data_IF_574801712590
#
_entry.id   IF_574801712590
#
_cell.length_a   1.000
_cell.length_b   1.000
_cell.length_c   1.000
_cell.angle_alpha   90.00
_cell.angle_beta   90.00
_cell.angle_gamma   90.00
#
_symmetry.space_group_name_H-M   'P 1'
#
loop_
_entity.id
_entity.type
_entity.pdbx_description
1 polymer ?
#
# COMPACT_ATOMS: atom_id res chain seq x y z
N UNK A 1 -19.29 1.11 1.41
CA UNK A 1 -19.65 -0.29 1.58
C UNK A 1 -19.10 -0.91 2.72
N UNK A 2 -19.46 -1.47 3.73
CA UNK A 2 -18.45 -2.00 4.65
C UNK A 2 -17.59 -3.44 4.29
N UNK A 3 -16.23 -3.64 4.48
CA UNK A 3 -15.41 -5.13 4.09
C UNK A 3 -15.88 -5.89 5.53
N UNK A 4 -16.34 -6.82 5.42
CA UNK A 4 -16.25 -7.59 6.65
C UNK A 4 -15.35 -8.11 6.78
N UNK A 5 -14.91 -8.12 8.51
CA UNK A 5 -13.68 -8.30 9.13
C UNK A 5 -13.32 -9.28 8.94
N UNK A 6 -13.59 -10.66 8.21
CA UNK A 6 -12.40 -11.72 8.10
C UNK A 6 -11.76 -11.85 6.63
N UNK A 7 -12.27 -10.69 5.87
CA UNK A 7 -11.16 -10.50 4.61
C UNK A 7 -10.25 -9.42 4.68
N UNK A 8 -10.77 -8.63 5.57
CA UNK A 8 -10.33 -7.53 5.88
C UNK A 8 -9.13 -7.95 6.81
N UNK A 9 -9.03 -8.65 8.02
CA UNK A 9 -8.47 -9.40 9.28
C UNK A 9 -7.40 -10.08 8.66
N UNK A 10 -8.07 -11.11 7.29
CA UNK A 10 -6.60 -11.88 6.58
C UNK A 10 -5.78 -11.32 5.67
N UNK A 11 -6.16 -10.17 4.80
CA UNK A 11 -5.83 -9.23 4.31
C UNK A 11 -4.47 -8.48 5.37
N UNK A 12 -4.64 -8.30 6.10
CA UNK A 12 -3.75 -7.59 7.21
C UNK A 12 -2.64 -8.39 7.63
N UNK A 13 -3.02 -9.50 8.13
CA UNK A 13 -2.51 -10.68 8.66
C UNK A 13 -1.39 -10.99 7.41
N UNK A 14 -1.89 -11.50 6.58
CA UNK A 14 -0.91 -11.31 5.20
C UNK A 14 0.25 -10.69 5.12
N UNK A 15 -0.35 -9.33 5.13
CA UNK A 15 1.08 -7.96 5.38
C UNK A 15 1.87 -7.99 6.48
N UNK A 16 1.39 -8.33 7.56
CA UNK A 16 2.11 -8.37 8.56
C UNK A 16 3.00 -9.35 8.66
N UNK A 17 2.54 -10.65 7.88
CA UNK A 17 3.37 -11.77 7.95
C UNK A 17 4.56 -11.70 7.13
N UNK A 18 4.50 -10.93 6.10
CA UNK A 18 5.50 -10.35 5.15
C UNK A 18 6.48 -9.68 5.95
N UNK A 19 6.04 -8.46 6.26
CA UNK A 19 6.56 -7.67 7.14
C UNK A 19 7.95 -8.42 7.91
N UNK A 20 7.29 -8.92 8.79
CA UNK A 20 7.63 -9.48 9.71
C UNK A 20 9.00 -10.65 9.14
N UNK A 21 8.34 -11.48 8.24
CA UNK A 21 9.69 -12.16 7.51
C UNK A 21 10.87 -11.20 6.75
N UNK A 22 10.35 -10.47 6.07
CA UNK A 22 11.32 -9.59 5.92
C UNK A 22 11.57 -8.70 6.72
N UNK A 23 11.79 -8.46 7.88
CA UNK A 23 12.24 -7.15 9.04
C UNK A 23 13.19 -8.46 9.44
N UNK A 24 12.81 -9.93 9.96
CA UNK A 24 13.64 -10.50 10.59
C UNK A 24 14.97 -10.75 9.70
N UNK A 25 14.45 -11.71 8.45
CA UNK A 25 15.56 -11.78 6.97
C UNK A 25 16.84 -10.50 6.63
N UNK A 26 16.37 -9.54 6.45
CA UNK A 26 17.28 -8.50 6.16
C UNK A 26 17.44 -7.66 7.23
N UNK A 27 17.54 -7.47 8.08
CA UNK A 27 17.45 -6.52 9.43
C UNK A 27 19.26 -6.78 9.76
N UNK A 28 19.98 -5.65 9.43
CA UNK A 28 21.56 -5.53 9.15
C UNK A 28 22.25 -5.86 10.54
N UNK A 29 21.69 -5.42 11.84
CA UNK A 29 22.12 -5.94 13.18
C UNK A 29 21.53 -7.19 13.88
N UNK A 30 20.43 -8.16 13.32
CA UNK A 30 20.25 -9.80 13.29
C UNK A 30 20.72 -10.28 12.46
N UNK A 31 21.26 -11.26 13.10
CA UNK A 31 21.52 -12.67 12.51
C UNK A 31 20.09 -13.64 12.71
N UNK A 32 19.53 -14.05 12.01
CA UNK A 32 17.93 -15.12 11.79
C UNK A 32 18.91 -16.22 10.89
N UNK A 33 18.44 -17.67 11.61
CA UNK A 33 17.95 -18.69 10.70
C UNK A 33 17.49 -19.10 9.82
N UNK A 34 18.02 -18.46 8.09
CA UNK A 34 16.84 -18.40 7.27
C UNK A 34 15.72 -19.52 7.34
N UNK A 35 16.40 -20.69 7.37
CA UNK A 35 15.54 -21.87 6.65
C UNK A 35 14.47 -21.82 8.32
N UNK A 36 14.80 -21.77 9.29
CA UNK A 36 13.58 -21.82 10.53
C UNK A 36 12.44 -21.09 10.46
N UNK A 37 13.07 -19.20 10.01
CA UNK A 37 12.27 -18.20 9.88
C UNK A 37 11.16 -18.53 8.80
N UNK A 38 12.05 -18.81 7.13
CA UNK A 38 11.26 -19.15 6.07
C UNK A 38 10.35 -20.54 6.33
N UNK A 39 10.79 -21.93 7.13
CA UNK A 39 9.61 -23.08 7.67
C UNK A 39 8.45 -22.19 8.17
N UNK A 40 8.65 -21.52 9.11
CA UNK A 40 7.69 -21.16 10.15
C UNK A 40 6.86 -20.56 9.95
N UNK A 41 7.22 -19.03 9.30
CA UNK A 41 6.46 -18.31 8.38
C UNK A 41 5.40 -19.02 7.28
N UNK A 42 6.32 -19.68 6.74
CA UNK A 42 5.33 -20.09 5.75
C UNK A 42 4.16 -21.08 6.00
N UNK A 43 4.30 -22.05 6.86
CA UNK A 43 3.72 -22.52 7.93
C UNK A 43 1.90 -21.79 8.30
N UNK A 44 2.67 -20.42 8.65
CA UNK A 44 1.58 -19.46 9.70
C UNK A 44 0.62 -18.58 8.12
N UNK A 45 1.37 -18.75 7.32
CA UNK A 45 0.99 -17.80 5.90
C UNK A 45 0.40 -19.02 5.28
N UNK A 46 0.37 -20.30 5.06
CA UNK A 46 -0.85 -20.90 4.47
C UNK A 46 -1.71 -21.42 5.37
N UNK A 47 -1.65 -20.92 6.73
CA UNK A 47 -3.09 -20.90 7.31
C UNK A 47 -3.54 -19.66 6.76
N UNK A 48 -3.14 -18.71 6.86
CA UNK A 48 -3.88 -17.29 7.17
C UNK A 48 -4.39 -17.30 4.92
N UNK A 49 -3.31 -17.71 4.04
CA UNK A 49 -3.70 -17.76 2.78
C UNK A 49 -4.96 -18.24 2.36
N UNK A 50 -4.94 -19.81 3.11
CA UNK A 50 -5.58 -20.35 2.40
C UNK A 50 -7.28 -19.44 3.15
N UNK A 51 -7.40 -19.48 4.23
CA UNK A 51 -8.27 -18.50 5.32
C UNK A 51 -8.92 -17.34 3.92
N UNK A 52 -7.86 -16.54 3.87
CA UNK A 52 -8.09 -15.20 3.05
C UNK A 52 -8.66 -15.80 1.93
N UNK A 53 -8.34 -16.70 0.79
CA UNK A 53 -9.10 -17.12 -0.92
C UNK A 53 -10.53 -17.75 -0.20
N UNK A 54 -10.34 -18.55 0.45
CA UNK A 54 -11.92 -19.18 0.33
C UNK A 54 -12.90 -18.27 1.10
N UNK A 55 -12.44 -17.29 2.06
CA UNK A 55 -13.75 -16.44 2.76
C UNK A 55 -13.82 -15.52 1.40
N UNK A 56 -12.66 -15.10 0.67
CA UNK A 56 -13.07 -14.08 -0.76
C UNK A 56 -13.68 -14.97 -2.06
N UNK A 57 -13.33 -16.25 -1.93
CA UNK A 57 -14.17 -17.13 -3.20
C UNK A 57 -15.89 -16.68 -2.32
N UNK A 58 -15.91 -16.99 -1.31
CA UNK A 58 -17.39 -16.85 -0.82
C UNK A 58 -18.26 -15.96 -0.88
N UNK A 59 -17.57 -15.02 -0.66
CA UNK A 59 -18.08 -13.57 -0.65
C UNK A 59 -18.03 -12.82 -1.67
N UNK A 60 -17.26 -13.06 -2.87
CA UNK A 60 -17.13 -12.66 -4.07
C UNK A 60 -18.42 -13.20 -5.01
N UNK A 61 -19.21 -14.20 -4.35
CA UNK A 61 -20.13 -14.91 -5.49
C UNK A 61 -21.65 -13.97 -5.61
N UNK A 62 -21.36 -12.99 -4.81
CA UNK A 62 -22.81 -12.09 -5.07
C UNK A 62 -22.26 -11.18 -6.56
N UNK A 63 -21.03 -11.04 -6.32
CA UNK A 63 -19.99 -9.96 -7.34
C UNK A 63 -19.59 -10.43 -9.13
N UNK A 64 -19.81 -11.84 -8.69
CA UNK A 64 -19.45 -12.82 -10.04
C UNK A 64 -20.59 -12.50 -11.40
N UNK A 65 -20.42 -11.55 -12.03
CA UNK A 65 -21.23 -11.59 -13.00
C UNK A 65 -20.72 -12.47 -14.35
N UNK A 66 -19.97 -13.59 -13.88
CA UNK A 66 -19.98 -14.54 -15.49
C UNK A 66 -20.55 -15.63 -14.92
N UNK A 67 -20.86 -15.51 -13.90
CA UNK A 67 -21.34 -17.06 -13.13
C UNK A 67 -19.93 -18.34 -12.73
N UNK A 68 -18.56 -17.90 -12.81
CA UNK A 68 -17.06 -18.70 -12.54
C UNK A 68 -17.48 -19.08 -11.41
N UNK A 69 -17.24 -18.21 -10.50
CA UNK A 69 -17.46 -18.75 -8.85
C UNK A 69 -18.22 -20.06 -8.34
N UNK A 70 -19.77 -20.13 -9.43
CA UNK A 70 -20.16 -21.28 -8.69
C UNK A 70 -19.62 -22.33 -8.90
N UNK A 71 -18.32 -23.24 -10.03
CA UNK A 71 -17.85 -23.62 -10.00
C UNK A 71 -17.33 -24.57 -9.19
N UNK A 72 -16.85 -23.68 -8.11
CA UNK A 72 -16.03 -23.79 -6.81
C UNK A 72 -17.00 -24.68 -5.43
N UNK A 73 -18.51 -23.96 -5.68
CA UNK A 73 -19.18 -24.57 -3.99
C UNK A 73 -19.88 -25.84 -5.06
N UNK A 74 -19.80 -26.46 -5.61
CA UNK A 74 -20.38 -27.62 -6.40
C UNK A 74 -20.45 -28.92 -5.05
N UNK A 75 -21.63 -28.93 -4.77
CA UNK A 75 -21.71 -30.21 -3.31
C UNK A 75 -21.60 -31.61 -3.45
N UNK A 76 -20.43 -32.32 -2.50
CA UNK A 76 -20.10 -33.29 -2.83
C UNK A 76 -19.21 -33.82 -3.64
N UNK A 77 -18.33 -32.73 -3.89
CA UNK A 77 -17.10 -33.07 -4.86
C UNK A 77 -15.70 -32.83 -4.32
N UNK A 78 -14.64 -33.21 -4.69
CA UNK A 78 -13.52 -33.51 -4.20
C UNK A 78 -12.53 -32.45 -4.35
N UNK A 79 -11.45 -31.61 -4.11
CA UNK A 79 -10.98 -30.57 -3.85
C UNK A 79 -10.21 -30.85 -5.30
N UNK A 80 -9.96 -31.46 -6.17
CA UNK A 80 -9.69 -31.69 -7.70
C UNK A 80 -10.39 -31.46 -8.41
N UNK A 81 -11.71 -31.73 -8.48
CA UNK A 81 -12.89 -31.63 -9.33
C UNK A 81 -13.36 -29.80 -9.06
N UNK A 82 -13.23 -29.32 -8.06
CA UNK A 82 -13.47 -28.03 -7.11
C UNK A 82 -12.67 -27.66 -8.09
N UNK A 83 -11.39 -27.62 -8.05
CA UNK A 83 -10.07 -26.70 -8.61
C UNK A 83 -10.14 -26.99 -9.77
N UNK A 84 -10.27 -27.95 -10.22
CA UNK A 84 -9.91 -27.68 -11.93
C UNK A 84 -11.15 -27.34 -12.58
N UNK A 85 -12.76 -27.50 -12.13
CA UNK A 85 -13.42 -26.63 -12.09
C UNK A 85 -13.56 -25.21 -12.22
N UNK A 86 -13.00 -24.57 -11.70
CA UNK A 86 -13.08 -23.09 -11.18
C UNK A 86 -12.34 -22.57 -11.99
N UNK A 87 -10.49 -23.24 -12.61
CA UNK A 87 -9.78 -22.56 -13.47
C UNK A 87 -10.70 -22.64 -15.39
N UNK A 88 -11.70 -24.10 -15.24
CA UNK A 88 -11.92 -24.56 -16.28
C UNK A 88 -13.14 -23.00 -16.84
N UNK A 89 -13.26 -22.62 -15.43
CA UNK A 89 -15.28 -21.90 -15.38
C UNK A 89 -13.89 -20.66 -16.17
N UNK A 90 -13.19 -19.44 -15.34
CA UNK A 90 -12.19 -18.57 -16.14
C UNK A 90 -11.83 -18.63 -17.55
N UNK A 91 -11.88 -19.92 -17.88
CA UNK A 91 -10.79 -19.92 -19.32
C UNK A 91 -12.36 -20.03 -20.18
N UNK A 92 -13.24 -20.57 -19.71
CA UNK A 92 -14.80 -20.82 -20.55
C UNK A 92 -15.21 -19.44 -21.13
N UNK A 93 -15.11 -18.75 -20.19
CA UNK A 93 -15.31 -17.13 -20.36
C UNK A 93 -14.42 -15.99 -20.91
N UNK A 94 -13.15 -17.01 -21.40
CA UNK A 94 -12.37 -16.12 -22.50
C UNK A 94 -11.15 -15.42 -21.19
N UNK A 95 -11.31 -15.59 -20.13
CA UNK A 95 -10.51 -15.26 -19.00
C UNK A 95 -9.38 -16.12 -19.12
N UNK A 96 -7.78 -16.25 -19.60
CA UNK A 96 -6.77 -17.33 -19.51
C UNK A 96 -6.11 -16.89 -18.38
N UNK A 97 -6.39 -18.06 -17.50
CA UNK A 97 -6.14 -17.96 -16.05
C UNK A 97 -4.41 -18.59 -16.26
N UNK A 98 -3.42 -18.95 -15.40
CA UNK A 98 -2.67 -19.93 -14.82
C UNK A 98 -2.74 -20.68 -14.01
N UNK A 99 -2.70 -22.61 -15.08
CA UNK A 99 -3.62 -23.30 -14.52
C UNK A 99 -2.38 -23.97 -13.19
N UNK A 100 -1.07 -23.39 -13.37
CA UNK A 100 0.02 -24.07 -12.13
C UNK A 100 -0.32 -22.72 -10.99
N UNK A 101 -1.16 -21.97 -10.93
CA UNK A 101 -1.75 -21.13 -9.53
C UNK A 101 -2.59 -21.99 -9.13
N UNK A 102 -3.43 -22.37 -9.74
CA UNK A 102 -4.62 -23.35 -9.24
C UNK A 102 -3.94 -24.69 -8.86
N UNK A 103 -2.91 -25.16 -9.12
CA UNK A 103 -2.53 -26.68 -8.70
C UNK A 103 -1.88 -26.61 -7.42
N UNK A 104 -0.91 -25.37 -7.71
CA UNK A 104 0.07 -25.17 -6.42
C UNK A 104 -0.91 -24.81 -4.95
N UNK A 105 -2.05 -23.71 -5.42
CA UNK A 105 -3.36 -23.66 -4.24
C UNK A 105 -3.82 -24.59 -3.59
N UNK A 106 -4.18 -25.61 -4.83
CA UNK A 106 -4.53 -27.17 -4.23
C UNK A 106 -3.18 -28.12 -3.32
N UNK A 107 -1.97 -27.72 -3.86
CA UNK A 107 -1.18 -28.40 -2.71
C UNK A 107 -0.99 -27.98 -1.52
N UNK A 108 -0.99 -26.26 -1.60
CA UNK A 108 -1.21 -25.64 -0.51
C UNK A 108 -1.79 -25.72 0.79
N UNK A 109 -2.95 -25.80 -0.10
CA UNK A 109 -4.38 -26.18 0.67
C UNK A 109 -4.11 -27.65 1.56
N UNK A 110 -3.68 -28.59 0.58
CA UNK A 110 -3.53 -29.92 1.43
C UNK A 110 -2.20 -29.70 2.65
N UNK A 111 -0.73 -28.95 2.29
CA UNK A 111 -0.20 -28.46 3.19
C UNK A 111 -0.62 -27.79 4.26
N UNK A 112 -1.57 -26.91 4.23
CA UNK A 112 -2.54 -26.55 5.53
C UNK A 112 -3.22 -27.15 6.04
N UNK A 113 -3.98 -28.09 5.26
CA UNK A 113 -4.76 -29.04 6.01
C UNK A 113 -3.22 -29.96 7.21
N UNK A 114 -2.88 -30.48 6.49
CA UNK A 114 -1.32 -31.37 7.63
C UNK A 114 -0.99 -30.97 8.78
N UNK A 115 -0.28 -29.33 8.53
CA UNK A 115 -0.47 -28.54 9.88
C UNK A 115 -1.50 -28.26 10.79
N UNK A 116 -2.79 -27.74 10.36
CA UNK A 116 -4.04 -28.01 11.04
C UNK A 116 -4.32 -29.28 12.15
N UNK A 117 -4.36 -30.42 11.65
CA UNK A 117 -4.78 -31.40 11.87
C UNK A 117 -2.88 -32.17 12.27
N UNK A 118 -2.20 -31.58 12.33
CA UNK A 118 -1.02 -31.97 13.00
C UNK A 118 -0.60 -33.27 12.17
N UNK A 119 -1.09 -33.75 11.32
CA UNK A 119 -0.96 -35.25 10.90
C UNK A 119 -0.60 -35.39 9.29
N UNK A 120 0.03 -35.81 8.64
CA UNK A 120 0.54 -36.51 7.47
C UNK A 120 -0.77 -37.56 6.59
N UNK A 121 -0.80 -38.48 8.24
CA UNK A 121 -1.12 -39.54 7.76
C UNK A 121 -2.53 -39.80 8.82
N UNK A 122 -3.65 -40.70 7.69
CA UNK A 122 -4.45 -41.08 7.81
C UNK A 122 -5.16 -41.59 9.69
N UNK A 123 -4.42 -41.08 10.70
CA UNK A 123 -4.62 -41.39 11.87
C UNK A 123 -5.61 -40.02 12.28
N UNK A 124 -6.94 -40.31 12.01
CA UNK A 124 -7.89 -39.53 12.12
C UNK A 124 -8.02 -37.99 11.59
N UNK A 125 -8.46 -37.93 10.92
CA UNK A 125 -7.83 -36.45 10.00
C UNK A 125 -7.04 -36.11 9.37
N UNK A 126 -5.71 -36.62 9.00
CA UNK A 126 -4.55 -36.37 8.49
C UNK A 126 -5.05 -36.85 6.84
N UNK A 127 -4.12 -36.43 5.81
CA UNK A 127 -4.21 -36.43 4.16
C UNK A 127 -3.84 -37.84 3.84
N UNK A 128 -4.85 -38.18 2.75
CA UNK A 128 -4.93 -39.32 1.95
C UNK A 128 -3.49 -39.60 1.20
N UNK A 129 -3.07 -40.80 0.92
CA UNK A 129 -1.90 -41.20 -0.25
C UNK A 129 -1.68 -40.41 -1.60
N UNK A 130 -2.77 -39.80 -2.04
CA UNK A 130 -3.12 -39.05 -3.38
C UNK A 130 -2.88 -37.82 -3.30
N UNK A 131 -3.47 -36.95 -1.89
CA UNK A 131 -3.03 -35.66 -1.87
C UNK A 131 -1.53 -35.40 -1.25
N UNK A 132 -0.85 -36.62 -0.49
CA UNK A 132 0.55 -35.93 -0.23
C UNK A 132 1.16 -36.31 -1.67
N UNK A 133 1.00 -37.53 -2.55
CA UNK A 133 1.35 -37.23 -3.76
C UNK A 133 1.02 -36.51 -4.78
N UNK A 134 -0.08 -35.55 -4.70
CA UNK A 134 0.05 -34.13 -5.16
C UNK A 134 1.28 -33.08 -5.03
N UNK A 135 0.93 -33.07 -3.34
CA UNK A 135 2.16 -32.47 -3.03
C UNK A 135 3.31 -32.14 -3.27
N UNK A 136 4.26 -33.82 -3.41
CA UNK A 136 5.39 -33.77 -4.09
C UNK A 136 5.20 -33.86 -5.39
N UNK A 137 4.45 -33.74 -6.18
CA UNK A 137 4.49 -33.82 -7.63
C UNK A 137 4.54 -32.05 -7.66
N UNK A 138 4.09 -31.45 -6.87
CA UNK A 138 3.94 -30.01 -7.70
C UNK A 138 5.31 -29.48 -6.59
N UNK A 139 6.68 -30.13 -6.01
CA UNK A 139 7.64 -30.32 -5.64
C UNK A 139 7.71 -29.21 -4.52
N UNK A 140 6.49 -29.70 -3.47
CA UNK A 140 6.37 -28.96 -1.89
C UNK A 140 6.91 -29.84 -1.11
N UNK A 141 7.55 -29.91 0.14
CA UNK A 141 8.04 -30.65 0.81
C UNK A 141 7.03 -31.47 1.50
N UNK A 142 6.80 -32.81 1.67
CA UNK A 142 5.99 -33.62 2.77
C UNK A 142 6.65 -33.57 4.49
N UNK A 143 7.85 -32.45 4.78
CA UNK A 143 8.05 -32.25 5.74
C UNK A 143 8.34 -30.76 5.98
N UNK A 144 7.06 -30.12 6.91
CA UNK A 144 6.87 -29.02 6.60
C UNK A 144 8.05 -27.76 7.32
N UNK A 145 8.55 -28.69 7.97
CA UNK A 145 10.24 -28.18 8.31
C UNK A 145 11.02 -27.88 7.67
N UNK A 146 11.17 -28.07 5.62
CA UNK A 146 11.92 -28.52 4.96
C UNK A 146 11.06 -26.76 4.28
N UNK A 147 10.24 -26.29 4.36
CA UNK A 147 9.90 -24.88 3.57
C UNK A 147 10.88 -24.20 3.65
N UNK A 148 11.01 -23.33 2.55
CA UNK A 148 12.44 -22.62 2.41
C UNK A 148 11.63 -21.13 1.52
N UNK A 149 12.55 -20.24 1.30
CA UNK A 149 12.28 -19.08 0.26
C UNK A 149 11.48 -19.02 -0.76
N UNK A 150 11.89 -19.82 -1.54
CA UNK A 150 11.42 -20.57 -2.94
C UNK A 150 9.89 -20.76 -2.65
N UNK A 151 9.57 -21.72 -1.58
CA UNK A 151 8.11 -22.22 -1.37
C UNK A 151 7.74 -21.19 -0.94
N UNK A 152 8.07 -20.15 -0.37
CA UNK A 152 7.40 -18.71 0.13
C UNK A 152 7.03 -17.84 -0.96
N UNK A 153 8.08 -17.64 -1.96
CA UNK A 153 7.42 -17.10 -3.37
C UNK A 153 6.32 -17.69 -4.03
N UNK A 154 6.15 -19.32 -3.81
CA UNK A 154 5.20 -19.91 -4.37
C UNK A 154 3.88 -19.17 -4.00
N UNK A 155 3.81 -19.36 -2.30
CA UNK A 155 2.45 -18.94 -1.63
C UNK A 155 2.34 -17.94 -2.02
N UNK A 156 3.29 -16.69 -2.07
CA UNK A 156 2.63 -15.40 -1.91
C UNK A 156 2.20 -15.47 -3.51
N UNK A 157 2.83 -15.80 -4.69
CA UNK A 157 2.22 -15.60 -6.12
C UNK A 157 0.99 -16.02 -6.03
N UNK A 158 0.81 -17.39 -5.21
CA UNK A 158 -0.66 -18.09 -5.82
C UNK A 158 -1.44 -17.41 -4.93
N UNK A 159 -1.04 -17.03 -4.00
CA UNK A 159 -2.21 -15.75 -2.82
C UNK A 159 -2.52 -14.71 -3.68
N UNK A 160 -1.73 -13.64 -4.68
CA UNK A 160 -1.84 -12.57 -5.25
C UNK A 160 -2.45 -13.14 -6.51
N UNK A 161 -2.51 -14.06 -6.85
CA UNK A 161 -3.02 -14.65 -8.03
C UNK A 161 -4.16 -14.57 -8.42
N UNK A 162 -4.65 -15.88 -6.85
CA UNK A 162 -6.26 -16.78 -6.68
C UNK A 162 -6.91 -14.94 -6.40
N UNK A 163 -6.55 -14.20 -5.83
CA UNK A 163 -7.37 -12.98 -5.02
C UNK A 163 -7.42 -12.12 -6.34
N UNK A 164 -6.41 -11.83 -7.28
CA UNK A 164 -6.55 -11.26 -8.76
C UNK A 164 -7.23 -11.96 -9.59
N UNK A 165 -7.58 -13.24 -9.82
CA UNK A 165 -8.10 -14.11 -10.42
C UNK A 165 -9.88 -13.86 -9.99
N UNK A 166 -9.96 -14.31 -8.69
CA UNK A 166 -11.13 -13.85 -7.97
C UNK A 166 -11.85 -12.53 -8.24
N UNK A 167 -11.31 -11.42 -8.29
CA UNK A 167 -11.57 -9.76 -8.78
C UNK A 167 -12.07 -10.03 -10.42
N UNK A 168 -11.73 -10.74 -10.96
CA UNK A 168 -11.28 -10.85 -12.25
C UNK A 168 -12.85 -11.32 -12.63
N UNK A 169 -13.67 -12.06 -11.81
CA UNK A 169 -15.05 -12.19 -11.69
C UNK A 169 -15.90 -11.44 -11.58
N UNK A 170 -15.72 -10.21 -11.22
CA UNK A 170 -16.45 -9.24 -11.15
C UNK A 170 -16.49 -8.10 -12.19
N UNK A 171 -15.74 -8.34 -13.30
CA UNK A 171 -15.52 -7.27 -14.46
C UNK A 171 -16.92 -7.37 -14.83
N UNK A 172 -17.29 -6.26 -15.96
CA UNK A 172 -17.94 -6.19 -16.27
C UNK A 172 -18.37 -6.51 -17.72
N UNK A 173 -17.30 -6.41 -18.37
CA UNK A 173 -17.15 -6.59 -19.65
C UNK A 173 -16.05 -7.83 -19.87
N UNK A 174 -15.97 -9.30 -20.60
CA UNK A 174 -14.85 -9.99 -20.89
C UNK A 174 -14.04 -9.32 -21.52
N UNK A 175 -12.59 -9.83 -21.39
CA UNK A 175 -11.72 -8.99 -22.33
C UNK A 175 -11.80 -9.36 -23.72
N UNK A 176 -11.45 -8.65 -24.56
CA UNK A 176 -11.28 -8.81 -25.96
C UNK A 176 -10.31 -10.34 -26.32
N UNK A 177 -11.02 -11.19 -27.18
CA UNK A 177 -10.09 -12.90 -26.67
C UNK A 177 -9.32 -12.94 -27.62
N UNK A 178 -8.86 -11.47 -28.43
CA UNK A 178 -7.56 -11.28 -29.12
C UNK A 178 -6.36 -11.63 -27.86
N UNK A 179 -6.42 -10.96 -27.13
CA UNK A 179 -5.23 -11.13 -26.07
C UNK A 179 -5.05 -12.62 -25.68
N UNK A 180 -4.00 -13.30 -26.22
CA UNK A 180 -3.73 -14.57 -26.10
C UNK A 180 -2.46 -14.83 -24.96
N UNK A 181 -2.66 -14.21 -24.21
CA UNK A 181 -1.64 -14.33 -22.73
C UNK A 181 -2.23 -14.72 -21.98
N UNK A 182 -1.91 -15.19 -20.95
CA UNK A 182 -1.98 -15.75 -19.81
C UNK A 182 -1.92 -14.15 -19.27
N UNK A 183 -3.21 -13.78 -18.32
CA UNK A 183 -3.46 -12.99 -17.21
C UNK A 183 -2.98 -13.49 -15.40
N UNK A 184 -1.88 -12.76 -15.30
CA UNK A 184 -1.79 -13.20 -13.98
C UNK A 184 -1.08 -11.85 -13.05
N UNK A 185 -0.13 -11.79 -11.99
CA UNK A 185 0.76 -11.38 -11.33
C UNK A 185 1.81 -12.21 -11.60
N UNK A 186 3.03 -11.39 -11.68
CA UNK A 186 4.64 -12.74 -11.94
C UNK A 186 4.98 -12.26 -10.58
N UNK A 187 6.07 -13.62 -10.66
CA UNK A 187 6.59 -13.57 -8.98
C UNK A 187 7.29 -12.49 -8.65
N UNK A 188 7.31 -11.93 -7.75
CA UNK A 188 7.65 -11.38 -7.27
C UNK A 188 9.24 -11.58 -6.37
N UNK A 189 10.87 -11.03 -6.91
CA UNK A 189 11.98 -11.35 -5.84
C UNK A 189 11.92 -11.23 -4.74
N UNK A 190 11.93 -12.04 -3.70
CA UNK A 190 12.17 -12.02 -2.26
C UNK A 190 13.55 -10.62 -2.11
N UNK A 191 13.65 -9.93 -1.28
CA UNK A 191 14.39 -9.42 -0.98
C UNK A 191 15.93 -10.11 -0.43
N UNK A 192 17.05 -9.61 -0.48
CA UNK A 192 17.91 -9.98 -0.29
C UNK A 192 18.13 -10.00 1.15
N UNK A 193 18.14 -11.30 1.51
CA UNK A 193 18.47 -11.68 2.79
C UNK A 193 19.92 -11.84 3.46
N UNK A 194 21.13 -11.35 3.02
CA UNK A 194 22.40 -11.09 3.42
C UNK A 194 22.71 -10.52 4.48
N UNK A 195 21.51 -9.15 4.61
CA UNK A 195 21.75 -8.20 5.78
C UNK A 195 23.10 -7.16 4.95
N UNK A 196 23.18 -7.54 3.81
CA UNK A 196 24.05 -6.39 3.20
C UNK A 196 23.01 -5.34 2.98
N UNK A 197 23.42 -4.24 2.93
CA UNK A 197 22.69 -2.92 2.75
C UNK A 197 22.94 -2.67 0.82
N UNK A 198 22.57 -2.49 0.43
CA UNK A 198 22.16 -2.50 -1.07
C UNK A 198 21.68 -1.15 -1.81
N UNK A 199 21.86 -0.61 -3.19
CA UNK A 199 21.47 0.16 -3.50
C UNK A 199 20.37 0.76 -3.29
N UNK A 200 19.42 -0.39 -3.66
CA UNK A 200 18.07 -0.31 -3.62
C UNK A 200 17.55 0.26 -2.29
N UNK A 201 18.17 -0.08 -0.99
CA UNK A 201 18.03 -0.16 0.24
C UNK A 201 17.71 0.85 0.68
N UNK A 202 18.36 2.16 0.16
CA UNK A 202 19.05 3.56 0.63
C UNK A 202 17.09 4.44 0.48
N UNK A 203 16.54 4.14 -0.37
CA UNK A 203 15.06 4.79 -0.20
C UNK A 203 14.51 4.50 0.96
N UNK A 204 14.31 3.52 1.36
CA UNK A 204 13.97 3.05 2.66
C UNK A 204 14.46 3.95 4.00
N UNK A 205 16.06 3.48 4.03
CA UNK A 205 16.57 3.58 5.40
C UNK A 205 16.74 5.16 5.20
N UNK A 206 16.32 6.04 4.31
CA UNK A 206 16.35 7.40 4.31
C UNK A 206 15.32 8.18 4.89
N UNK A 207 13.85 7.29 4.27
CA UNK A 207 12.34 7.28 4.74
C UNK A 207 12.39 7.21 6.11
N UNK A 208 12.69 5.72 6.81
CA UNK A 208 12.97 5.22 8.17
C UNK A 208 13.68 6.27 9.19
N UNK A 209 14.41 7.20 8.83
CA UNK A 209 15.34 8.10 9.18
C UNK A 209 14.05 9.16 9.44
N UNK A 210 13.71 9.87 8.14
CA UNK A 210 13.07 10.94 8.24
C UNK A 210 11.86 10.89 9.16
N UNK A 211 11.49 9.39 9.19
CA UNK A 211 9.98 9.15 10.16
C UNK A 211 10.54 9.64 11.92
N UNK A 212 11.74 8.52 12.20
CA UNK A 212 11.89 8.62 13.33
C UNK A 212 12.45 10.47 13.98
N UNK A 213 13.02 10.88 12.74
CA UNK A 213 13.24 12.34 13.20
C UNK A 213 11.86 13.56 13.06
N UNK A 214 10.62 12.83 12.42
CA UNK A 214 9.40 13.25 12.77
C UNK A 214 8.54 13.22 13.94
N UNK A 215 8.79 12.05 14.27
CA UNK A 215 8.19 11.23 15.30
C UNK A 215 8.89 12.21 16.64
N UNK A 216 10.31 11.94 16.81
CA UNK A 216 11.09 12.62 17.91
C UNK A 216 10.53 14.43 17.60
N UNK A 217 10.71 15.15 16.89
CA UNK A 217 10.14 16.01 16.70
C UNK A 217 9.11 16.35 17.27
N UNK A 218 7.55 15.41 16.87
CA UNK A 218 6.76 15.80 16.62
C UNK A 218 6.35 15.63 18.79
N UNK A 219 7.19 14.82 18.97
CA UNK A 219 6.77 14.46 21.03
C UNK A 219 7.55 15.65 21.37
N UNK A 220 8.70 16.42 21.07
CA UNK A 220 9.58 17.60 21.68
C UNK A 220 8.54 18.46 21.68
N UNK A 221 7.88 18.65 20.50
CA UNK A 221 6.77 20.13 20.43
C UNK A 221 5.53 19.83 21.01
N UNK A 222 4.79 18.76 20.42
CA UNK A 222 3.69 18.62 21.57
C UNK A 222 3.90 18.32 23.27
N UNK A 223 5.47 18.10 23.83
CA UNK A 223 5.53 18.12 24.78
C UNK A 223 5.63 19.01 25.70
N UNK A 224 6.18 20.41 24.69
CA UNK A 224 6.37 21.83 25.09
C UNK A 224 5.03 22.52 25.06
N UNK A 225 4.30 22.65 23.96
CA UNK A 225 2.95 22.70 23.69
C UNK A 225 1.66 22.54 25.38
N UNK A 226 1.91 21.39 25.20
CA UNK A 226 1.19 20.87 26.73
C UNK A 226 1.64 21.76 27.69
N UNK A 227 2.92 21.64 28.07
CA UNK A 227 3.39 22.80 29.39
C UNK A 227 3.34 24.20 28.92
N UNK A 228 3.04 24.46 28.13
CA UNK A 228 3.23 26.02 28.07
C UNK A 228 1.57 26.69 27.45
N UNK A 229 0.68 25.69 27.46
CA UNK A 229 -0.64 25.68 26.77
C UNK A 229 -1.57 27.34 27.74
N UNK A 230 -1.35 26.82 28.86
CA UNK A 230 -1.70 27.63 29.82
C UNK A 230 -1.36 29.30 29.24
N UNK A 231 -0.09 29.31 29.07
CA UNK A 231 0.66 30.55 28.49
C UNK A 231 0.48 31.08 27.75
N UNK A 232 0.57 30.47 26.21
CA UNK A 232 0.53 30.46 24.97
C UNK A 232 -0.83 30.80 24.85
N UNK A 233 -2.26 30.29 25.65
CA UNK A 233 -3.80 30.66 25.05
C UNK A 233 -4.15 32.44 25.76
N UNK A 234 -2.88 32.71 27.52
CA UNK A 234 -3.69 34.05 27.86
C UNK A 234 -3.15 35.05 27.20
N UNK A 235 -1.78 34.68 26.34
CA UNK A 235 -1.39 36.10 25.22
C UNK A 235 -2.22 36.31 24.32
N UNK A 236 -3.28 35.31 24.21
CA UNK A 236 -4.45 35.39 23.21
C UNK A 236 -5.99 36.12 23.67
N UNK A 237 -5.69 37.31 25.00
CA UNK A 237 -6.94 37.79 25.44
C UNK A 237 -7.80 38.73 25.05
N UNK A 238 -8.32 38.33 23.63
CA UNK A 238 -9.29 39.08 22.94
C UNK A 238 -10.23 38.14 22.25
N UNK A 239 -9.89 36.97 22.25
CA UNK A 239 -10.82 36.40 21.81
C UNK A 239 -10.94 34.69 22.08
N UNK A 240 -12.21 34.22 22.94
CA UNK A 240 -12.53 33.12 23.81
C UNK A 240 -11.67 32.01 23.07
N UNK A 241 -10.07 31.66 23.64
CA UNK A 241 -9.72 30.49 23.05
C UNK A 241 -10.51 29.07 23.08
N UNK A 242 -11.48 29.17 24.86
CA UNK A 242 -11.95 28.27 24.97
C UNK A 242 -13.57 27.92 23.81
N UNK A 243 -13.71 28.83 23.37
CA UNK A 243 -14.92 29.06 22.06
C UNK A 243 -13.88 28.39 20.55
N UNK A 244 -12.61 28.50 20.54
CA UNK A 244 -12.34 27.55 19.49
C UNK A 244 -12.61 26.49 19.19
N UNK A 245 -12.17 25.57 17.69
CA UNK A 245 -12.68 24.40 17.18
C UNK A 245 -11.22 23.48 18.25
N UNK A 246 -10.86 22.64 17.63
CA UNK A 246 -9.87 21.76 18.16
C UNK A 246 -8.71 22.04 17.12
N UNK A 247 -9.10 22.06 15.83
CA UNK A 247 -8.53 22.56 14.93
C UNK A 247 -7.44 24.28 15.23
N UNK A 248 -9.02 24.77 15.39
CA UNK A 248 -7.72 26.63 15.39
C UNK A 248 -7.35 26.45 16.82
N UNK A 249 -7.80 25.66 17.63
CA UNK A 249 -6.87 25.40 18.62
C UNK A 249 -4.99 24.83 18.77
N UNK A 250 -5.24 23.87 17.99
CA UNK A 250 -3.67 22.83 17.57
C UNK A 250 -3.27 23.99 16.91
N UNK A 251 -3.79 24.92 15.71
CA UNK A 251 -3.20 26.57 14.78
C UNK A 251 -2.48 26.64 15.89
N UNK A 252 -3.68 27.53 16.48
CA UNK A 252 -2.70 28.93 17.32
C UNK A 252 -1.40 28.36 18.32
N UNK A 253 -1.77 27.09 18.96
CA UNK A 253 -0.16 26.36 19.75
C UNK A 253 1.12 26.50 19.02
N UNK A 254 0.24 26.35 17.48
CA UNK A 254 1.80 25.62 16.71
C UNK A 254 1.95 26.83 16.16
N UNK A 255 1.54 27.65 16.02
CA UNK A 255 2.06 29.24 15.92
C UNK A 255 2.73 29.99 16.74
N UNK A 256 2.38 29.91 17.81
CA UNK A 256 3.04 30.25 19.54
C UNK A 256 4.18 30.29 19.78
N UNK A 257 4.34 28.15 19.58
CA UNK A 257 5.74 27.18 19.36
C UNK A 257 7.18 27.99 18.27
N UNK A 258 6.28 28.25 17.59
CA UNK A 258 7.20 28.88 16.16
C UNK A 258 7.57 30.29 16.75
N UNK A 259 6.77 31.18 17.29
CA UNK A 259 7.02 32.57 17.42
C UNK A 259 8.10 32.62 18.70
N UNK A 260 7.48 31.79 19.59
CA UNK A 260 8.36 31.85 20.63
C UNK A 260 9.91 31.07 20.59
N UNK A 261 9.96 29.87 19.64
CA UNK A 261 11.59 29.50 18.88
C UNK A 261 11.82 30.75 18.26
N UNK A 262 11.16 31.69 17.46
CA UNK A 262 12.05 32.62 16.77
C UNK A 262 12.68 33.58 17.58
N UNK A 263 11.46 34.13 19.12
CA UNK A 263 11.80 35.09 19.97
C UNK A 263 13.46 34.51 20.75
N UNK A 264 13.55 33.62 20.12
CA UNK A 264 14.79 32.70 21.15
C UNK A 264 14.87 31.60 21.93
N UNK A 265 13.71 31.16 22.35
CA UNK A 265 13.00 30.18 22.83
C UNK A 265 13.72 28.78 22.16
N UNK A 266 14.19 27.75 23.61
CA UNK A 266 14.62 26.24 23.07
C UNK A 266 13.65 25.50 23.40
N UNK A 267 12.68 25.22 21.98
CA UNK A 267 12.51 24.07 22.24
C UNK A 267 12.48 22.70 22.01
N UNK A 268 13.58 22.88 20.93
CA UNK A 268 14.05 21.43 20.17
C UNK A 268 15.55 21.72 20.76
N UNK A 269 16.22 20.77 21.22
CA UNK A 269 18.18 20.24 21.24
C UNK A 269 18.15 20.20 20.13
N UNK A 270 19.56 20.64 19.74
CA UNK A 270 20.75 20.37 18.51
C UNK A 270 19.81 21.16 17.05
N UNK A 271 18.72 22.02 16.97
CA UNK A 271 18.46 21.87 15.99
C UNK A 271 18.97 22.22 14.71
N UNK A 272 20.27 22.57 14.59
CA UNK A 272 20.67 22.82 13.20
C UNK A 272 21.28 21.56 12.97
N UNK A 273 21.86 20.77 13.58
CA UNK A 273 22.26 19.24 12.98
C UNK A 273 20.55 18.00 12.81
N UNK A 274 19.39 18.89 13.60
CA UNK A 274 18.43 17.98 12.89
C UNK A 274 18.19 18.63 11.37
N UNK A 275 18.03 19.57 11.63
CA UNK A 275 17.73 20.52 10.15
C UNK A 275 18.65 20.10 8.87
N UNK A 276 19.92 19.88 9.07
CA UNK A 276 20.94 19.49 7.96
C UNK A 276 20.61 17.82 8.28
N UNK A 277 20.59 16.66 8.74
CA UNK A 277 19.91 15.82 8.89
C UNK A 277 18.95 15.35 7.64
N UNK A 278 17.43 16.49 8.42
CA UNK A 278 16.07 16.28 7.32
C UNK A 278 16.69 16.41 5.95
N UNK A 279 17.38 17.91 5.91
CA UNK A 279 17.52 18.13 4.14
C UNK A 279 18.67 16.93 3.80
N UNK A 280 19.12 16.63 4.19
CA UNK A 280 20.19 15.56 3.55
C UNK A 280 19.36 13.95 3.46
N UNK A 281 18.56 13.89 4.39
CA UNK A 281 18.14 12.50 4.02
C UNK A 281 16.63 12.64 3.49
N UNK A 282 15.63 14.27 3.15
CA UNK A 282 14.97 13.86 2.23
C UNK A 282 16.02 13.81 0.78
N UNK A 283 16.84 15.03 0.81
CA UNK A 283 17.49 15.05 -0.96
C UNK A 283 18.12 13.46 -1.49
N UNK A 284 18.35 12.99 -0.46
CA UNK A 284 18.71 11.27 -0.84
C UNK A 284 18.03 10.48 -0.82
N UNK A 285 16.61 10.43 -0.83
CA UNK A 285 15.54 9.54 -0.85
C UNK A 285 14.97 10.33 -2.11
N UNK A 286 14.49 11.21 -1.96
CA UNK A 286 14.37 11.40 -3.77
C UNK A 286 15.60 11.38 -4.97
N UNK A 287 16.67 11.32 -4.37
CA UNK A 287 17.72 11.18 -5.51
C UNK A 287 18.10 9.57 -5.46
N UNK A 288 17.36 8.40 -5.22
CA UNK A 288 17.91 7.71 -4.91
C UNK A 288 16.33 6.57 -5.22
N UNK A 289 14.90 7.44 -5.49
CA UNK A 289 13.72 7.31 -6.27
C UNK A 289 14.07 7.36 -7.64
N UNK A 290 13.87 7.12 -8.59
CA UNK A 290 13.76 7.13 -9.72
C UNK A 290 12.42 7.74 -10.41
N UNK A 291 11.30 7.50 -9.59
CA UNK A 291 10.19 8.37 -9.37
C UNK A 291 9.98 9.28 -9.60
N UNK A 292 10.71 10.27 -8.67
CA UNK A 292 10.73 11.02 -8.72
C UNK A 292 11.09 12.08 -10.02
N UNK A 293 12.22 11.91 -10.45
CA UNK A 293 12.16 12.20 -11.98
C UNK A 293 11.27 12.46 -12.70
N UNK A 294 9.98 11.97 -12.99
CA UNK A 294 8.69 11.75 -13.15
C UNK A 294 7.77 12.26 -12.59
N UNK A 295 8.26 12.91 -11.34
CA UNK A 295 6.99 13.72 -10.92
C UNK A 295 7.28 15.46 -10.64
N UNK A 296 7.75 15.46 -12.11
CA UNK A 296 7.80 17.18 -12.75
C UNK A 296 6.54 17.99 -12.34
N UNK A 297 6.47 19.11 -11.75
CA UNK A 297 5.54 19.84 -10.85
C UNK A 297 4.73 20.24 -11.95
N UNK A 298 4.85 20.51 -13.31
CA UNK A 298 3.67 20.96 -14.26
C UNK A 298 2.84 19.57 -14.55
N UNK A 299 3.34 18.76 -14.88
CA UNK A 299 2.73 17.12 -15.53
C UNK A 299 2.18 16.74 -13.81
N UNK A 300 2.43 17.14 -13.03
CA UNK A 300 2.16 16.58 -11.43
C UNK A 300 0.67 17.39 -11.11
N UNK A 301 0.67 18.64 -11.51
CA UNK A 301 -0.70 19.56 -11.49
C UNK A 301 -1.47 19.49 -12.76
N UNK A 302 -0.94 18.69 -13.82
CA UNK A 302 -1.80 18.61 -14.94
C UNK A 302 -2.76 17.49 -14.37
N UNK A 303 -2.11 16.22 -13.77
CA UNK A 303 -3.11 15.12 -13.69
C UNK A 303 -3.89 15.09 -12.55
N UNK A 304 -3.21 16.18 -11.17
CA UNK A 304 -4.07 16.40 -10.32
C UNK A 304 -5.19 16.79 -11.28
N UNK A 305 -5.38 17.98 -11.70
CA UNK A 305 -6.62 18.46 -12.15
C UNK A 305 -7.57 17.43 -13.18
N UNK A 306 -7.07 16.74 -13.95
CA UNK A 306 -7.33 15.46 -14.29
C UNK A 306 -7.93 14.43 -13.47
N UNK A 307 -7.59 14.25 -12.49
CA UNK A 307 -8.50 13.42 -11.32
C UNK A 307 -9.17 14.36 -10.56
N UNK A 308 -9.00 15.38 -10.09
CA UNK A 308 -10.27 16.74 -9.77
C UNK A 308 -11.42 16.82 -10.50
N UNK A 309 -11.50 16.82 -11.78
CA UNK A 309 -12.16 16.92 -12.99
C UNK A 309 -13.14 15.69 -12.54
N UNK A 310 -12.36 14.04 -12.87
CA UNK A 310 -12.85 12.93 -12.75
C UNK A 310 -13.86 12.67 -11.58
N UNK A 311 -13.05 13.28 -10.10
CA UNK A 311 -13.65 13.37 -8.65
C UNK A 311 -14.75 13.76 -8.66
N UNK A 312 -14.80 15.04 -9.44
CA UNK A 312 -15.56 15.96 -9.26
C UNK A 312 -17.17 15.29 -10.45
N UNK A 313 -16.70 14.19 -11.16
CA UNK A 313 -17.71 14.09 -12.13
C UNK A 313 -18.05 12.73 -11.99
N UNK A 314 -17.51 12.22 -10.69
CA UNK A 314 -18.12 10.60 -10.18
C UNK A 314 -17.80 10.09 -11.62
N UNK A 315 -16.47 9.74 -12.26
CA UNK A 315 -15.62 9.13 -13.69
C UNK A 315 -14.76 8.08 -12.67
N UNK A 316 -14.77 7.25 -12.45
CA UNK A 316 -14.12 6.08 -11.83
C UNK A 316 -14.02 4.82 -12.64
N UNK A 317 -13.06 4.11 -12.51
CA UNK A 317 -13.05 2.49 -12.80
C UNK A 317 -14.51 1.64 -12.37
N UNK A 318 -15.41 0.93 -13.56
CA UNK A 318 -16.45 0.22 -12.78
C UNK A 318 -16.07 -0.49 -11.85
N UNK A 319 -16.76 -0.29 -10.83
CA UNK A 319 -17.01 -1.01 -9.86
C UNK A 319 -15.61 -1.03 -8.50
N UNK A 320 -15.37 0.30 -8.96
CA UNK A 320 -13.87 0.47 -8.36
C UNK A 320 -12.16 -0.64 -8.85
N UNK A 321 -12.71 -1.09 -9.50
CA UNK A 321 -11.30 -2.13 -9.95
C UNK A 321 -10.53 -1.58 -11.20
N UNK A 322 -9.67 -1.38 -11.40
CA UNK A 322 -8.75 -0.93 -11.66
C UNK A 322 -7.07 -1.99 -12.50
N UNK A 323 -6.97 -2.62 -12.98
CA UNK A 323 -6.05 -3.87 -13.04
C UNK A 323 -4.63 -2.96 -12.77
N UNK A 324 -3.80 -4.18 -12.39
CA UNK A 324 -2.33 -3.86 -11.95
C UNK A 324 -1.55 -4.13 -13.27
N UNK A 325 -1.29 -2.81 -13.76
CA UNK A 325 -0.24 -2.76 -15.23
C UNK A 325 1.62 -2.55 -14.88
N UNK A 326 2.08 -2.82 -15.25
CA UNK A 326 3.85 -3.43 -15.57
C UNK A 326 3.82 -1.09 -15.58
N UNK A 327 5.12 -1.07 -14.95
CA UNK A 327 5.42 0.59 -15.25
C UNK A 327 5.68 0.68 -16.61
N UNK A 328 6.48 -0.10 -17.28
CA UNK A 328 7.11 0.24 -18.55
C UNK A 328 6.70 -0.10 -19.35
N UNK A 329 5.19 -0.45 -19.24
CA UNK A 329 4.01 -0.69 -20.20
C UNK A 329 4.22 0.08 -20.79
N UNK A 330 3.73 0.44 -22.09
CA UNK A 330 3.19 1.66 -23.50
C UNK A 330 2.78 2.10 -22.86
N UNK A 331 2.16 3.65 -22.86
CA UNK A 331 0.92 4.38 -23.01
C UNK A 331 -0.08 3.80 -23.90
N UNK A 332 -0.06 3.36 -24.80
CA UNK A 332 -1.13 2.64 -25.81
C UNK A 332 -2.01 1.31 -24.55
N UNK A 333 -0.99 0.69 -23.74
CA UNK A 333 -1.62 -0.73 -23.29
C UNK A 333 -2.43 0.53 -21.94
N UNK A 334 -2.13 1.49 -21.75
CA UNK A 334 -3.05 2.47 -20.11
C UNK A 334 -4.33 2.59 -20.77
N UNK A 335 -4.17 3.22 -22.19
CA UNK A 335 -5.30 3.61 -22.82
C UNK A 335 -5.94 2.55 -23.15
N UNK A 336 -5.69 1.13 -23.38
CA UNK A 336 -6.47 0.19 -23.81
C UNK A 336 -7.19 0.27 -22.43
N UNK A 337 -6.70 -0.33 -21.41
CA UNK A 337 -7.29 -0.55 -20.13
C UNK A 337 -8.26 0.69 -19.70
N UNK A 338 -8.08 1.65 -19.54
CA UNK A 338 -8.81 2.85 -19.21
C UNK A 338 -9.98 2.88 -20.03
N UNK A 339 -10.46 2.71 -21.97
CA UNK A 339 -11.15 2.52 -22.54
C UNK A 339 -12.06 0.93 -21.78
N UNK A 340 -11.66 0.12 -21.59
CA UNK A 340 -12.10 -1.15 -20.60
C UNK A 340 -12.80 -1.16 -19.35
N UNK A 341 -12.09 -0.32 -18.48
CA UNK A 341 -12.26 0.12 -17.26
C UNK A 341 -12.94 1.27 -16.79
N UNK A 342 -13.68 1.92 -17.82
CA UNK A 342 -14.26 3.29 -17.91
C UNK A 342 -15.70 3.77 -18.51
N UNK A 343 -16.88 3.37 -17.99
CA UNK A 343 -17.93 4.22 -18.86
C UNK A 343 -17.99 5.61 -19.09
N UNK A 344 -17.76 6.32 -18.38
CA UNK A 344 -17.52 8.17 -18.65
C UNK A 344 -16.16 8.19 -19.08
N UNK A 345 -16.56 8.88 -20.04
CA UNK A 345 -15.33 9.42 -20.44
C UNK A 345 -15.40 10.93 -21.38
N UNK A 346 -16.68 11.27 -21.45
CA UNK A 346 -16.85 12.00 -22.30
C UNK A 346 -16.20 13.66 -21.61
N UNK A 347 -15.60 14.10 -20.34
CA UNK A 347 -15.31 15.34 -20.62
C UNK A 347 -13.68 15.38 -20.13
N UNK A 348 -12.84 13.62 -20.68
CA UNK A 348 -11.64 14.05 -20.46
C UNK A 348 -11.43 12.90 -21.71
N UNK A 349 -9.97 12.82 -22.23
CA UNK A 349 -9.61 12.43 -22.71
C UNK A 349 -9.00 10.52 -22.36
N UNK A 350 -9.23 9.45 -23.35
CA UNK A 350 -8.35 8.24 -22.64
C UNK A 350 -6.90 8.28 -22.80
N UNK A 351 -6.23 9.13 -23.13
CA UNK A 351 -4.91 9.69 -22.97
C UNK A 351 -4.90 10.04 -21.49
N UNK A 352 -5.53 11.38 -21.36
CA UNK A 352 -5.00 12.54 -20.22
C UNK A 352 -5.77 11.40 -18.89
N UNK A 353 -6.75 10.75 -19.19
CA UNK A 353 -7.10 9.86 -17.66
C UNK A 353 -5.94 8.50 -17.60
N UNK A 354 -5.52 8.17 -18.94
CA UNK A 354 -4.29 7.11 -18.74
C UNK A 354 -2.74 7.50 -18.06
N UNK A 355 -2.28 9.38 -18.41
CA UNK A 355 -1.76 9.84 -18.03
C UNK A 355 -1.38 10.08 -16.55
N UNK A 356 -2.90 10.59 -16.20
CA UNK A 356 -3.32 11.28 -15.16
C UNK A 356 -3.11 9.30 -13.99
N UNK A 357 -3.50 8.72 -14.13
CA UNK A 357 -3.50 7.36 -13.82
C UNK A 357 -2.04 6.60 -13.09
N UNK A 358 -1.48 6.83 -14.34
CA UNK A 358 0.29 6.51 -14.64
C UNK A 358 1.24 7.28 -13.32
N UNK A 359 0.71 8.38 -13.22
CA UNK A 359 1.46 9.32 -12.45
C UNK A 359 1.19 9.46 -11.05
N UNK A 360 -0.50 9.19 -10.96
CA UNK A 360 -1.43 9.06 -9.49
C UNK A 360 -0.81 7.76 -8.81
N UNK A 361 -0.11 6.77 -9.73
CA UNK A 361 0.20 5.34 -9.19
C UNK A 361 1.48 5.94 -8.75
N UNK A 362 2.40 6.54 -9.78
CA UNK A 362 3.69 6.43 -8.83
C UNK A 362 3.93 7.34 -7.87
N UNK A 363 2.81 8.30 -7.80
CA UNK A 363 3.15 9.08 -6.90
C UNK A 363 2.75 8.77 -5.14
N UNK A 364 1.16 7.31 -5.70
CA UNK A 364 0.64 6.51 -4.62
C UNK A 364 2.13 5.54 -3.91
N UNK A 365 2.80 4.83 -4.93
CA UNK A 365 4.17 4.52 -4.43
C UNK A 365 5.10 4.73 -3.56
N UNK A 366 5.42 6.42 -3.96
CA UNK A 366 6.52 7.27 -3.77
C UNK A 366 6.41 7.61 -2.08
N UNK A 367 5.08 7.94 -2.22
CA UNK A 367 4.43 9.07 -0.98
C UNK A 367 3.70 7.91 -0.06
N UNK A 368 4.31 7.14 0.75
CA UNK A 368 3.48 6.23 1.58
C UNK A 368 2.65 6.54 2.70
N UNK A 369 2.88 8.38 3.19
CA UNK A 369 2.21 8.75 4.30
C UNK A 369 2.53 9.74 3.99
N UNK A 370 1.55 10.91 5.03
CA UNK A 370 1.27 12.37 5.44
C UNK A 370 3.02 13.02 5.78
N UNK A 371 3.62 12.12 6.34
CA UNK A 371 5.10 12.33 7.08
C UNK A 371 5.82 13.56 6.78
N UNK A 372 6.27 12.93 5.23
CA UNK A 372 6.86 14.78 4.78
C UNK A 372 6.07 16.06 5.19
N UNK A 373 5.02 15.68 4.59
CA UNK A 373 4.01 17.32 4.44
C UNK A 373 4.19 17.73 5.60
N UNK A 374 3.73 16.98 7.06
CA UNK A 374 3.84 16.87 8.28
C UNK A 374 5.05 17.80 8.63
N UNK A 375 6.06 16.65 8.36
CA UNK A 375 7.55 17.51 8.98
C UNK A 375 7.81 18.82 8.34
N UNK A 376 7.98 18.84 6.99
CA UNK A 376 8.31 20.00 6.16
C UNK A 376 7.46 21.49 6.40
N UNK A 377 5.87 21.05 6.58
CA UNK A 377 4.84 22.29 6.65
C UNK A 377 4.88 22.90 8.16
N UNK A 378 4.90 22.14 9.71
CA UNK A 378 5.59 23.01 10.58
C UNK A 378 6.46 22.15 11.64
N UNK A 379 6.94 21.02 11.59
CA UNK A 379 8.06 20.25 12.82
C UNK A 379 9.53 21.04 12.53
N UNK A 380 9.82 21.21 11.14
CA UNK A 380 10.69 22.15 10.74
C UNK A 380 10.63 23.41 10.74
N UNK A 381 10.01 23.94 10.07
CA UNK A 381 9.48 25.33 10.43
C UNK A 381 9.76 26.27 12.01
N UNK A 382 9.31 25.01 12.56
CA UNK A 382 9.10 25.43 14.59
C UNK A 382 10.56 25.25 14.67
N UNK A 383 11.62 23.82 14.48
CA UNK A 383 12.96 23.47 14.54
C UNK A 383 13.64 24.64 14.31
N UNK A 384 13.66 24.84 13.07
CA UNK A 384 14.73 25.92 12.27
C UNK A 384 13.92 27.01 11.68
N UNK A 385 13.33 28.33 12.37
CA UNK A 385 12.78 29.11 11.86
C UNK A 385 13.35 29.82 10.33
N UNK A 386 14.94 30.34 10.23
CA UNK A 386 15.43 31.03 9.81
C UNK A 386 15.79 30.20 8.35
N UNK A 387 15.66 28.75 8.12
CA UNK A 387 15.06 28.29 6.61
C UNK A 387 13.73 28.10 6.16
N UNK A 388 12.92 29.33 6.76
CA UNK A 388 11.40 28.69 6.63
C UNK A 388 11.18 28.99 4.74
N UNK A 389 11.73 29.53 3.93
CA UNK A 389 11.52 29.61 2.68
C UNK A 389 11.72 28.05 2.03
N UNK A 390 12.97 27.76 2.62
CA UNK A 390 13.09 26.65 2.22
C UNK A 390 12.36 25.42 2.59
N UNK A 391 11.59 25.20 3.75
CA UNK A 391 10.50 24.59 4.31
C UNK A 391 9.93 24.74 3.44
N UNK A 392 9.01 25.81 3.11
CA UNK A 392 7.78 26.20 2.12
C UNK A 392 7.99 25.64 1.35
N UNK A 393 9.22 26.03 -0.19
CA UNK A 393 9.12 25.08 -0.77
C UNK A 393 8.81 23.97 -1.11
N UNK A 394 10.00 23.00 -0.41
CA UNK A 394 9.48 21.71 0.47
C UNK A 394 7.87 21.05 0.20
N UNK A 395 7.25 21.89 1.05
CA UNK A 395 6.49 21.50 1.72
C UNK A 395 5.59 21.67 0.38
N UNK A 396 5.19 22.44 -0.34
CA UNK A 396 4.81 22.67 -1.40
C UNK A 396 4.55 21.57 -2.41
N UNK A 397 5.82 21.17 -2.71
CA UNK A 397 6.45 19.80 -3.48
C UNK A 397 5.46 19.15 -3.63
N UNK A 398 6.14 18.77 -1.99
CA UNK A 398 5.27 17.38 -1.26
C UNK A 398 3.85 17.56 -1.51
N UNK A 399 3.16 18.68 -0.92
CA UNK A 399 1.93 18.62 -1.31
C UNK A 399 1.07 18.13 -2.61
N UNK A 400 1.59 18.75 -3.33
CA UNK A 400 1.59 18.58 -5.24
C UNK A 400 1.26 17.01 -5.05
N UNK A 401 2.56 16.52 -4.78
CA UNK A 401 2.38 15.08 -4.97
C UNK A 401 1.68 13.97 -4.09
N UNK A 402 1.89 14.45 -2.89
CA UNK A 402 0.69 13.90 -1.79
C UNK A 402 -0.89 14.31 -2.21
N UNK A 403 -1.27 15.44 -3.03
CA UNK A 403 -2.61 15.57 -3.55
C UNK A 403 -3.18 14.56 -4.59
N UNK A 404 -1.83 14.28 -5.59
CA UNK A 404 -2.35 13.40 -6.58
C UNK A 404 -2.27 12.12 -6.27
N UNK A 405 -1.35 11.53 -5.00
CA UNK A 405 -1.58 10.05 -4.34
C UNK A 405 -2.91 9.76 -3.65
N UNK A 406 -3.66 10.92 -3.16
CA UNK A 406 -4.97 11.24 -2.39
C UNK A 406 -6.08 11.04 -3.58
N UNK A 407 -6.09 11.61 -4.93
CA UNK A 407 -6.90 11.66 -5.56
C UNK A 407 -7.32 10.11 -6.93
N UNK A 408 -5.47 9.67 -6.92
CA UNK A 408 -5.98 8.57 -7.47
C UNK A 408 -6.27 7.49 -6.33
N UNK A 409 -5.77 7.05 -4.93
CA UNK A 409 -6.10 6.56 -4.39
C UNK A 409 -7.84 6.16 -4.04
N UNK A 410 -8.44 7.57 -3.78
CA UNK A 410 -9.98 7.31 -3.96
C UNK A 410 -10.60 7.72 -5.00
N UNK A 411 -9.26 7.18 -6.35
CA UNK A 411 -10.84 6.73 -7.39
C UNK A 411 -10.64 5.09 -7.47
N UNK A 412 -9.64 5.03 -7.65
CA UNK A 412 -9.52 3.45 -7.18
C UNK A 412 -10.42 2.90 -5.88
N UNK A 413 -10.27 3.22 -5.29
CA UNK A 413 -11.12 2.86 -3.73
C UNK A 413 -12.67 3.28 -3.42
N UNK A 414 -12.59 4.30 -4.11
CA UNK A 414 -14.56 5.02 -4.22
C UNK A 414 -14.63 5.26 -2.59
N UNK A 415 -13.53 5.42 -2.05
CA UNK A 415 -13.73 5.97 -0.96
C UNK A 415 -13.77 8.13 -0.90
N UNK A 416 -14.90 9.00 -0.43
CA UNK A 416 -14.66 10.61 -0.35
C UNK A 416 -13.29 10.60 0.06
N UNK A 417 -13.00 11.84 -0.63
CA UNK A 417 -11.73 12.63 -1.03
C UNK A 417 -11.61 13.63 0.57
N UNK A 418 -10.85 13.31 1.28
CA UNK A 418 -10.77 14.35 2.10
C UNK A 418 -9.12 14.80 2.11
N UNK A 419 -8.98 15.92 1.84
CA UNK A 419 -7.59 16.95 1.67
C UNK A 419 -7.58 17.76 2.45
N UNK A 420 -8.43 18.19 3.67
CA UNK A 420 -8.83 18.56 4.57
C UNK A 420 -7.36 18.67 5.56
N UNK A 421 -6.71 17.57 5.83
CA UNK A 421 -5.49 17.28 6.56
C UNK A 421 -4.37 17.90 5.70
N UNK A 422 -4.19 17.70 3.98
CA UNK A 422 -3.23 18.53 3.37
C UNK A 422 -3.47 20.20 3.10
N UNK A 423 -4.77 20.66 2.72
CA UNK A 423 -4.90 22.12 3.02
C UNK A 423 -4.38 22.58 4.11
N UNK A 424 -4.93 21.91 5.81
CA UNK A 424 -4.43 22.26 6.97
C UNK A 424 -2.92 22.76 6.90
N UNK A 425 -2.09 21.70 6.50
CA UNK A 425 -0.99 21.81 6.71
C UNK A 425 -0.56 22.86 5.57
N UNK A 426 -0.77 23.35 4.07
CA UNK A 426 -0.53 24.39 3.47
C UNK A 426 -0.64 25.72 3.86
N UNK A 427 -1.85 25.61 5.37
CA UNK A 427 -2.22 26.99 5.62
C UNK A 427 -1.58 27.36 6.66
N UNK A 428 -0.69 25.96 7.47
CA UNK A 428 -0.04 26.15 8.32
C UNK A 428 1.65 26.86 7.90
N UNK A 429 1.88 26.39 6.55
CA UNK A 429 3.68 27.07 6.20
C UNK A 429 3.06 28.57 5.48
N UNK A 430 1.91 28.48 5.01
CA UNK A 430 1.57 30.23 4.65
C UNK A 430 2.07 31.10 5.85
N UNK A 431 1.12 30.79 7.13
CA UNK A 431 0.66 31.79 8.12
C UNK A 431 2.41 31.70 8.78
N UNK A 432 3.21 30.91 8.92
CA UNK A 432 4.59 30.88 9.42
C UNK A 432 5.07 32.05 8.69
N UNK A 433 5.36 32.14 7.16
CA UNK A 433 5.94 33.11 5.80
C UNK A 433 5.59 34.69 6.25
N UNK A 434 4.10 34.49 6.81
CA UNK A 434 3.32 35.86 7.33
C UNK A 434 3.89 36.63 8.27
N UNK A 435 4.65 35.48 9.34
CA UNK A 435 5.23 35.86 10.63
C UNK A 435 6.49 36.67 10.27
N UNK A 436 6.36 38.20 10.61
CA UNK A 436 7.54 38.72 10.03
C UNK A 436 8.53 38.64 11.52
#
# INVERSE_FOLDING_TARGET
MEIEEFTDTYSDDIVYLREAREALLTHPLRSEMPDYCNASLSRLYAIVMIGSIESMLERWLDRDNFKILNAYFKPKVTNTVRINGLCSSFTSKGINVNKNVFDDYLAIKYIRNAIVHASWAKQSGGLKQDEINWIQSRGFPTDTRKLNSTHWQRFEWVNENMMFYIALAGLVKVPPAHHSGTVGIDIKPLPDTSGIINWSDWPRLYWSNLERISESLNTSIEQEISQNESNWSAKLAGSDFNKLTSFQKSRHLILSAFTSVKNGECIVKNRLKLSENVSMCWNQFVAHCPEFRSLEKVEVRSAINTLFIMHKNNIHPVDHIFPEIKEDAPLKVHEGLVSMCFEKTDLLTITDIAKAYKLGRMAYRVMVNIMPLRLFSYLMPICAPERIQEWHDKSNYISDIYKLNRLWYTSIEGYQLNIDGIDYYQDLIKSFSEIK
#
